data_IF_461044070551
#
_entry.id   IF_461044070551
#
_cell.length_a   1.000
_cell.length_b   1.000
_cell.length_c   1.000
_cell.angle_alpha   90.00
_cell.angle_beta   90.00
_cell.angle_gamma   90.00
#
_symmetry.space_group_name_H-M   'P 1'
#
loop_
_entity.id
_entity.type
_entity.pdbx_description
1 polymer ?
#
# COMPACT_ATOMS: atom_id res chain seq x y z
N UNK A 1 7.17 -1.79 10.69
CA UNK A 1 6.14 -0.60 9.85
C UNK A 1 6.54 1.04 10.82
N UNK A 2 6.31 0.91 12.31
CA UNK A 2 6.89 2.07 13.20
C UNK A 2 7.79 2.55 12.85
N UNK A 3 8.58 2.20 12.54
CA UNK A 3 9.91 3.31 11.88
C UNK A 3 9.44 3.99 10.43
N UNK A 4 8.93 3.75 9.61
CA UNK A 4 8.70 4.10 8.53
C UNK A 4 7.49 5.09 9.20
N UNK A 5 6.45 5.27 10.02
CA UNK A 5 5.39 5.90 10.40
C UNK A 5 6.51 6.81 11.14
N UNK A 6 7.41 6.43 12.23
CA UNK A 6 8.14 7.81 12.82
C UNK A 6 8.41 8.50 11.92
N UNK A 7 9.62 8.04 10.91
CA UNK A 7 10.30 9.08 9.63
C UNK A 7 9.20 9.66 9.24
N UNK A 8 8.04 9.29 8.86
CA UNK A 8 7.59 9.96 7.94
C UNK A 8 6.91 11.18 8.25
N UNK A 9 6.44 10.96 10.16
CA UNK A 9 6.33 12.39 11.13
C UNK A 9 6.63 13.03 11.42
N UNK A 10 7.95 12.76 11.40
CA UNK A 10 9.18 13.39 11.48
C UNK A 10 9.40 14.04 9.88
N UNK A 11 8.93 13.70 9.32
CA UNK A 11 8.93 14.24 7.56
C UNK A 11 7.46 15.54 7.39
N UNK A 12 7.24 15.15 8.55
CA UNK A 12 5.51 15.82 8.26
C UNK A 12 4.89 15.22 7.14
N UNK A 13 4.79 14.34 6.93
CA UNK A 13 3.93 13.30 5.85
C UNK A 13 2.20 13.33 6.34
N UNK A 14 1.41 13.41 5.26
CA UNK A 14 0.16 13.36 5.75
C UNK A 14 -0.30 11.98 5.66
N UNK A 15 -0.04 11.50 5.11
CA UNK A 15 -0.44 10.18 5.02
C UNK A 15 0.79 9.14 4.39
N UNK A 16 0.30 8.06 4.84
CA UNK A 16 1.46 6.88 4.10
C UNK A 16 0.41 6.15 3.10
N UNK A 17 0.98 5.73 1.62
CA UNK A 17 0.04 4.79 0.66
C UNK A 17 0.87 3.75 0.29
N UNK A 18 0.25 2.78 0.24
CA UNK A 18 1.18 1.53 -0.49
C UNK A 18 -0.11 1.16 -1.21
N UNK A 19 0.87 -0.42 -1.94
CA UNK A 19 0.39 -0.94 -3.19
C UNK A 19 0.41 -2.61 -2.90
N UNK A 20 -0.89 -3.18 -2.78
CA UNK A 20 -0.96 -4.46 -2.59
C UNK A 20 -1.54 -5.16 -3.71
N UNK A 21 -0.97 -6.09 -3.85
CA UNK A 21 -1.59 -7.39 -5.20
C UNK A 21 -2.87 -7.35 -4.76
N UNK A 22 -3.95 -7.63 -5.44
CA UNK A 22 -5.34 -8.06 -5.21
C UNK A 22 -5.53 -9.86 -4.20
N UNK A 23 -4.45 -10.21 -4.77
CA UNK A 23 -4.51 -11.99 -4.09
C UNK A 23 -3.62 -11.62 -3.30
N UNK A 24 -3.06 -10.80 -2.30
CA UNK A 24 -2.08 -10.90 -1.17
C UNK A 24 -3.22 -11.13 -0.22
N UNK A 25 -3.35 -12.18 0.86
CA UNK A 25 -3.75 -12.27 1.89
C UNK A 25 -3.30 -11.60 3.56
N UNK A 26 -2.55 -10.93 3.15
CA UNK A 26 -1.89 -9.62 4.49
C UNK A 26 -2.43 -8.79 4.02
N UNK A 27 -3.46 -8.39 2.70
CA UNK A 27 -4.09 -7.30 2.71
C UNK A 27 -5.12 -7.02 4.73
N UNK A 28 -5.77 -7.70 5.32
CA UNK A 28 -6.24 -7.85 6.27
C UNK A 28 -5.05 -7.03 7.57
N UNK A 29 -3.97 -7.43 7.38
CA UNK A 29 -3.02 -6.29 7.88
C UNK A 29 -2.73 -5.12 8.31
N UNK A 30 -3.29 -4.72 7.28
CA UNK A 30 -2.77 -3.63 6.57
C UNK A 30 -4.13 -2.63 6.90
N UNK A 31 -4.78 -2.95 6.61
CA UNK A 31 -6.83 -2.74 7.20
C UNK A 31 -6.37 -2.14 8.66
N UNK A 32 -5.91 -3.35 9.83
CA UNK A 32 -6.04 -3.30 11.13
C UNK A 32 -5.15 -2.52 11.44
N UNK A 33 -4.11 -2.31 10.26
CA UNK A 33 -3.29 -0.93 11.17
C UNK A 33 -3.47 0.42 10.82
N UNK A 34 -5.17 0.30 9.89
CA UNK A 34 -5.70 1.66 9.33
C UNK A 34 -5.66 2.51 8.47
N UNK A 35 -5.21 1.40 7.43
CA UNK A 35 -4.95 1.31 5.73
C UNK A 35 -6.89 1.06 5.47
N UNK A 36 -6.91 1.76 4.20
CA UNK A 36 -8.15 1.97 3.70
C UNK A 36 -7.85 1.89 2.16
N UNK A 37 -8.71 0.42 1.18
CA UNK A 37 -8.42 0.52 -0.16
C UNK A 37 -8.76 2.42 -0.63
N UNK A 38 -8.11 2.88 -1.56
CA UNK A 38 -8.28 4.44 -2.07
C UNK A 38 -8.80 4.19 -3.64
N UNK A 39 -7.79 2.88 -4.18
CA UNK A 39 -8.00 2.78 -5.55
C UNK A 39 -7.53 1.12 -5.85
N UNK A 40 -7.62 1.05 -7.27
CA UNK A 40 -7.81 -0.51 -7.35
C UNK A 40 -7.06 -0.41 -9.09
N UNK A 41 -5.97 -0.71 -9.27
CA UNK A 41 -4.96 -0.05 -10.13
C UNK A 41 -4.60 -0.92 -10.63
N UNK A 42 -4.45 -1.13 -12.40
CA UNK A 42 -4.41 -1.81 -13.40
C UNK A 42 -2.89 -1.96 -13.45
N UNK A 43 -1.93 -2.99 -13.14
CA UNK A 43 -0.42 -3.50 -13.57
C UNK A 43 -0.05 -3.79 -14.66
N UNK A 44 0.03 -3.44 -15.78
CA UNK A 44 1.29 -3.69 -16.98
C UNK A 44 1.98 -3.81 -17.14
N UNK A 45 3.25 -4.14 -17.71
CA UNK A 45 4.33 -3.90 -17.99
C UNK A 45 5.61 -3.92 -16.52
N UNK A 46 6.56 -3.47 -16.42
CA UNK A 46 7.51 -3.48 -15.56
C UNK A 46 7.73 -3.53 -14.27
N UNK A 47 6.27 -2.59 -13.90
CA UNK A 47 6.10 -2.59 -12.93
C UNK A 47 5.52 -3.27 -12.23
N UNK A 48 4.82 -4.06 -13.10
CA UNK A 48 4.11 -5.72 -12.51
C UNK A 48 5.32 -6.79 -11.75
N UNK A 49 6.30 -6.72 -12.72
CA UNK A 49 7.32 -7.57 -12.09
C UNK A 49 8.04 -7.43 -11.12
N UNK A 50 7.85 -6.20 -10.42
CA UNK A 50 7.96 -5.71 -8.76
C UNK A 50 7.17 -6.26 -7.43
N UNK A 51 6.15 -5.86 -7.99
CA UNK A 51 4.86 -5.83 -7.09
C UNK A 51 4.11 -7.54 -7.00
N UNK A 52 4.12 -7.94 -8.35
CA UNK A 52 3.49 -9.38 -8.83
C UNK A 52 3.23 -9.93 -9.80
N UNK A 53 2.91 -10.71 -9.95
CA UNK A 53 2.26 -11.34 -11.64
C UNK A 53 1.37 -10.35 -12.73
N UNK A 54 0.84 -10.18 -13.74
CA UNK A 54 0.22 -9.10 -14.05
C UNK A 54 -1.21 -9.01 -13.60
N UNK A 55 -1.65 -8.29 -13.11
CA UNK A 55 -2.81 -8.03 -12.33
C UNK A 55 -3.10 -6.89 -11.93
N UNK A 56 -4.13 -6.94 -11.10
CA UNK A 56 -4.99 -5.60 -10.03
C UNK A 56 -3.96 -5.67 -8.95
N UNK A 57 -3.48 -4.37 -8.58
CA UNK A 57 -3.12 -3.68 -7.02
C UNK A 57 -4.25 -3.21 -6.04
N UNK A 58 -4.17 -3.10 -4.92
CA UNK A 58 -4.76 -2.11 -4.35
C UNK A 58 -3.95 -0.74 -4.32
N UNK A 59 -4.81 0.58 -4.29
CA UNK A 59 -3.59 1.32 -3.70
C UNK A 59 -4.70 1.60 -2.32
N UNK A 60 -3.66 1.72 -1.22
CA UNK A 60 -4.02 1.66 0.49
C UNK A 60 -3.67 2.79 1.18
N UNK A 61 -4.22 3.87 1.71
CA UNK A 61 -4.15 4.96 2.12
C UNK A 61 -3.98 4.63 3.87
N UNK A 62 -3.38 5.21 4.28
CA UNK A 62 -3.40 5.89 5.75
C UNK A 62 -3.25 7.34 6.35
N UNK A 63 -3.76 8.11 6.72
CA UNK A 63 -3.41 9.07 7.65
C UNK A 63 -2.90 8.89 8.60
N UNK A 64 -1.28 10.36 8.78
CA UNK A 64 -0.25 9.81 9.79
C UNK A 64 -0.79 10.89 10.64
#
# INVERSE_FOLDING_TARGET
>A
MEKAEAEARCRQCKAMTLYVTTDNRARHLYERQGYSVIATESVCGCLGCCIGPPGSVYEMSKPL
#
